data_IF_040575313838
#
_entry.id   IF_040575313838
#
_cell.length_a   1.000
_cell.length_b   1.000
_cell.length_c   1.000
_cell.angle_alpha   90.00
_cell.angle_beta   90.00
_cell.angle_gamma   90.00
#
_symmetry.space_group_name_H-M   'P 1'
#
loop_
_entity.id
_entity.type
_entity.pdbx_description
1 polymer ?
#
# COMPACT_ATOMS: atom_id res chain seq x y z
N UNK A 1 26.86 4.78 -8.78
CA UNK A 1 25.17 4.91 -8.71
C UNK A 1 25.12 6.24 -7.96
N UNK A 2 23.68 7.02 -8.11
CA UNK A 2 23.65 8.35 -7.68
C UNK A 2 22.61 8.59 -6.28
N UNK A 3 22.99 8.57 -5.37
CA UNK A 3 22.18 8.62 -4.46
C UNK A 3 20.76 9.20 -4.12
N UNK A 4 21.29 10.48 -4.29
CA UNK A 4 20.27 11.24 -4.70
C UNK A 4 19.28 11.37 -5.64
N UNK A 5 19.70 10.74 -7.36
CA UNK A 5 18.62 10.40 -7.73
C UNK A 5 17.85 8.57 -7.38
N UNK A 6 18.67 7.77 -6.32
CA UNK A 6 17.76 6.27 -6.30
C UNK A 6 16.52 7.52 -4.91
N UNK A 7 17.27 8.10 -4.37
CA UNK A 7 16.14 8.61 -3.18
C UNK A 7 15.28 9.33 -3.97
N UNK A 8 14.77 9.85 -4.97
CA UNK A 8 14.18 10.62 -6.16
C UNK A 8 13.19 9.74 -6.14
N UNK A 9 13.76 8.87 -7.20
CA UNK A 9 12.84 7.64 -7.65
C UNK A 9 12.56 6.92 -6.15
N UNK A 10 12.94 6.48 -5.65
CA UNK A 10 11.95 6.28 -4.45
C UNK A 10 10.78 6.69 -3.60
N UNK A 11 10.63 7.94 -3.73
CA UNK A 11 9.92 9.22 -3.13
C UNK A 11 8.89 9.10 -4.37
N UNK A 12 9.05 9.46 -5.59
CA UNK A 12 8.55 9.03 -6.51
C UNK A 12 7.09 8.04 -7.03
N UNK A 13 7.60 6.77 -6.43
CA UNK A 13 7.04 5.54 -6.20
C UNK A 13 6.27 5.40 -5.15
N UNK A 14 6.49 6.07 -3.83
CA UNK A 14 5.69 6.10 -2.84
C UNK A 14 4.33 7.17 -3.23
N UNK A 15 5.08 8.76 -3.89
CA UNK A 15 3.73 9.25 -4.62
C UNK A 15 2.83 8.49 -5.17
N UNK A 16 3.28 7.93 -6.34
CA UNK A 16 3.03 6.81 -7.31
C UNK A 16 2.04 5.87 -6.66
N UNK A 17 2.40 4.89 -5.32
CA UNK A 17 1.08 4.42 -4.81
C UNK A 17 0.27 5.29 -3.97
N UNK A 18 0.46 6.60 -3.19
CA UNK A 18 -0.78 7.16 -3.28
C UNK A 18 -1.76 7.35 -4.53
N UNK A 19 -1.37 8.17 -5.51
CA UNK A 19 -1.80 8.00 -6.61
C UNK A 19 -2.86 7.15 -7.08
N UNK A 20 -2.44 5.86 -7.11
CA UNK A 20 -2.75 5.19 -8.15
C UNK A 20 -3.90 4.08 -7.27
N UNK A 21 -3.49 4.43 -6.18
CA UNK A 21 -4.36 3.72 -5.08
C UNK A 21 -5.92 4.70 -5.01
N UNK A 22 -5.53 5.68 -4.56
CA UNK A 22 -6.96 6.78 -4.27
C UNK A 22 -7.67 6.75 -5.81
N UNK A 23 -6.78 7.14 -6.98
CA UNK A 23 -7.26 7.67 -8.15
C UNK A 23 -7.49 6.53 -9.05
N UNK A 24 -7.01 5.69 -9.16
CA UNK A 24 -7.14 4.33 -10.17
C UNK A 24 -7.91 3.12 -9.31
N UNK A 25 -7.50 2.85 -8.38
CA UNK A 25 -8.12 1.42 -7.39
C UNK A 25 -9.10 1.73 -6.81
N UNK A 26 -9.36 3.07 -6.30
CA UNK A 26 -10.58 4.04 -5.70
C UNK A 26 -11.79 4.73 -6.25
N UNK A 27 -10.92 4.76 -7.85
CA UNK A 27 -11.50 5.62 -8.59
C UNK A 27 -12.95 5.32 -9.18
N UNK A 28 -13.73 5.79 -10.11
CA UNK A 28 -14.62 5.38 -10.32
C UNK A 28 -14.51 3.56 -11.31
N UNK A 29 -15.24 3.14 -11.36
CA UNK A 29 -14.85 1.63 -12.29
C UNK A 29 -14.97 2.11 -13.75
N UNK A 30 -13.89 1.61 -13.69
CA UNK A 30 -13.78 1.92 -15.75
C UNK A 30 -13.80 0.26 -16.24
N UNK A 31 -14.52 0.78 -17.52
CA UNK A 31 -14.44 -0.34 -18.75
C UNK A 31 -13.42 -1.11 -18.92
N UNK A 32 -13.76 -2.39 -19.20
CA UNK A 32 -12.60 -3.27 -19.83
C UNK A 32 -12.07 -2.82 -21.11
N UNK A 33 -10.87 -2.70 -21.40
CA UNK A 33 -10.46 -2.18 -22.55
C UNK A 33 -9.60 -4.09 -23.81
N UNK A 34 -11.00 -4.63 -24.03
CA UNK A 34 -10.54 -5.54 -24.87
C UNK A 34 -9.57 -5.67 -25.78
N UNK A 35 -8.73 -7.12 -25.96
CA UNK A 35 -7.42 -7.58 -26.75
C UNK A 35 -6.32 -7.07 -26.36
N UNK A 36 -5.20 -6.87 -26.50
CA UNK A 36 -4.03 -6.05 -26.93
C UNK A 36 -4.21 -4.78 -26.44
N UNK A 37 -5.10 -4.07 -27.38
CA UNK A 37 -5.32 -2.31 -26.70
C UNK A 37 -5.23 -2.34 -24.92
N UNK A 38 -5.84 -3.11 -24.36
CA UNK A 38 -6.15 -2.93 -22.51
C UNK A 38 -4.52 -3.22 -22.15
N UNK A 39 -3.78 -3.52 -22.54
CA UNK A 39 -2.30 -3.96 -21.91
C UNK A 39 -1.13 -3.21 -22.44
N UNK A 40 -1.06 -2.05 -23.26
CA UNK A 40 -0.70 -1.03 -24.18
C UNK A 40 -1.34 0.50 -24.00
N UNK A 41 -2.20 1.01 -23.43
CA UNK A 41 -2.73 2.04 -23.39
C UNK A 41 -3.19 2.25 -21.99
N UNK A 42 -2.70 3.76 -21.56
CA UNK A 42 -2.97 4.41 -20.06
C UNK A 42 -4.75 3.77 -19.88
N UNK A 43 -5.71 3.86 -20.65
CA UNK A 43 -7.04 3.80 -20.24
C UNK A 43 -7.06 2.00 -19.83
N UNK A 44 -6.33 1.28 -21.22
CA UNK A 44 -6.37 -0.27 -20.35
C UNK A 44 -5.56 -0.40 -19.12
N UNK A 45 -4.91 0.07 -18.95
CA UNK A 45 -3.92 -0.22 -17.66
C UNK A 45 -4.75 0.24 -16.03
N UNK A 46 -5.01 0.93 -16.71
CA UNK A 46 -5.61 1.72 -15.04
C UNK A 46 -7.19 1.10 -15.10
N UNK A 47 -7.68 0.68 -16.53
CA UNK A 47 -8.72 -0.20 -15.58
C UNK A 47 -8.43 -1.77 -15.48
N UNK A 48 -7.48 -2.52 -15.49
CA UNK A 48 -6.72 -3.66 -15.21
C UNK A 48 -6.13 -3.32 -13.85
N UNK A 49 -5.80 -2.11 -13.36
CA UNK A 49 -5.46 -2.11 -11.84
C UNK A 49 -7.03 -1.68 -11.32
N UNK A 50 -7.89 -1.14 -11.71
CA UNK A 50 -8.76 -1.29 -10.83
C UNK A 50 -9.71 -2.38 -10.53
N UNK A 51 -9.84 -3.07 -11.83
CA UNK A 51 -10.46 -4.12 -11.19
C UNK A 51 -9.51 -4.89 -10.39
N UNK A 52 -8.53 -5.39 -10.63
CA UNK A 52 -7.20 -6.47 -9.76
C UNK A 52 -7.71 -5.58 -8.18
N UNK A 53 -7.44 -4.61 -7.85
CA UNK A 53 -7.57 -3.49 -6.92
C UNK A 53 -8.95 -4.00 -6.23
N UNK A 54 -10.38 -3.71 -6.85
CA UNK A 54 -11.67 -4.30 -6.34
C UNK A 54 -11.47 -5.57 -5.96
N UNK A 55 -11.30 -6.48 -6.92
CA UNK A 55 -10.44 -7.35 -6.55
C UNK A 55 -10.34 -7.90 -5.30
N UNK A 56 -8.98 -7.16 -4.73
CA UNK A 56 -8.79 -7.93 -3.54
C UNK A 56 -9.16 -7.11 -2.76
N UNK A 57 -9.96 -6.02 -3.14
CA UNK A 57 -10.73 -5.51 -1.73
C UNK A 57 -12.28 -6.53 -1.87
N UNK A 58 -12.83 -7.38 -2.31
CA UNK A 58 -13.72 -8.29 -2.06
C UNK A 58 -13.16 -9.28 -1.97
N UNK A 59 -12.11 -9.89 -1.87
CA UNK A 59 -11.36 -11.36 -1.35
C UNK A 59 -9.95 -10.56 -1.16
N UNK A 60 -9.78 -10.42 0.10
CA UNK A 60 -8.02 -9.95 0.32
C UNK A 60 -7.14 -10.97 0.49
N UNK A 61 -7.38 -12.08 0.40
CA UNK A 61 -6.83 -13.58 0.23
C UNK A 61 -6.22 -13.49 -1.20
N UNK A 62 -7.41 -12.70 -1.96
CA UNK A 62 -5.98 -13.29 -3.68
C UNK A 62 -5.49 -11.58 -3.75
N UNK A 63 -4.74 -11.92 -4.57
CA UNK A 63 -3.62 -11.11 -4.90
C UNK A 63 -3.37 -11.08 -6.53
N UNK A 64 -3.11 -10.37 -7.41
CA UNK A 64 -2.71 -10.16 -8.74
C UNK A 64 -1.86 -11.08 -9.02
N UNK A 65 -1.61 -12.02 -10.20
CA UNK A 65 -0.64 -12.83 -11.04
C UNK A 65 0.80 -11.82 -10.51
N UNK A 66 1.88 -12.37 -9.55
CA UNK A 66 3.09 -11.88 -9.41
C UNK A 66 4.17 -11.27 -10.78
N UNK A 67 4.09 -12.60 -12.07
CA UNK A 67 3.61 -12.13 -13.19
C UNK A 67 3.70 -11.07 -14.13
N UNK A 68 2.34 -10.48 -14.15
CA UNK A 68 1.92 -9.21 -14.41
C UNK A 68 2.31 -8.03 -13.50
N UNK A 69 2.19 -8.35 -12.64
CA UNK A 69 3.22 -7.03 -11.73
C UNK A 69 4.46 -6.62 -12.17
N UNK A 70 5.45 -8.36 -12.40
CA UNK A 70 6.72 -8.17 -12.52
C UNK A 70 7.01 -7.22 -14.07
N UNK A 71 6.40 -8.08 -15.01
CA UNK A 71 6.23 -7.46 -16.13
C UNK A 71 5.94 -5.90 -16.47
N UNK A 72 4.94 -5.58 -15.84
CA UNK A 72 4.29 -3.97 -15.72
C UNK A 72 5.58 -3.35 -14.92
N UNK A 73 6.15 -4.01 -13.64
CA UNK A 73 7.21 -2.86 -13.27
C UNK A 73 8.27 -2.89 -13.92
N UNK A 74 9.04 -3.55 -14.19
CA UNK A 74 10.53 -3.73 -15.92
C UNK A 74 9.73 -3.08 -16.83
N UNK A 75 8.80 -2.75 -17.57
CA UNK A 75 8.02 -1.79 -18.61
C UNK A 75 8.53 -0.71 -17.99
N UNK A 76 7.64 0.04 -17.05
CA UNK A 76 7.82 1.02 -16.02
C UNK A 76 9.07 1.64 -15.66
N UNK A 77 10.03 0.84 -15.21
CA UNK A 77 10.89 0.96 -14.72
C UNK A 77 12.34 1.09 -15.55
N UNK A 78 12.14 0.27 -17.30
CA UNK A 78 12.46 0.71 -18.28
C UNK A 78 12.46 2.14 -19.42
N UNK A 79 11.30 2.38 -18.95
CA UNK A 79 10.78 3.77 -19.89
C UNK A 79 11.27 4.89 -18.91
N UNK A 80 11.27 4.37 -17.87
CA UNK A 80 12.09 5.43 -16.51
C UNK A 80 13.49 5.60 -17.19
N UNK A 81 14.19 4.54 -16.92
CA UNK A 81 15.38 4.43 -16.75
C UNK A 81 15.89 5.49 -18.43
N UNK A 82 15.43 4.73 -19.93
CA UNK A 82 15.36 5.88 -20.86
C UNK A 82 15.52 6.51 -20.76
N UNK A 83 13.92 7.59 -20.52
CA UNK A 83 13.74 8.71 -20.22
C UNK A 83 14.60 9.68 -19.20
N UNK A 84 14.57 9.02 -18.26
CA UNK A 84 15.72 9.53 -17.32
C UNK A 84 17.19 9.80 -17.73
N UNK A 85 17.56 8.82 -18.29
CA UNK A 85 18.81 8.54 -18.77
C UNK A 85 18.99 9.61 -20.22
N UNK A 86 18.13 10.07 -20.67
CA UNK A 86 18.09 10.87 -21.78
C UNK A 86 18.38 12.40 -21.54
N UNK A 87 17.71 12.95 -20.18
CA UNK A 87 17.42 13.81 -19.76
C UNK A 87 18.56 14.34 -18.70
N UNK A 88 18.76 13.81 -17.66
CA UNK A 88 19.90 13.74 -16.57
C UNK A 88 20.80 13.32 -16.81
N UNK A 89 21.50 12.03 -18.09
CA UNK A 89 22.88 11.49 -18.02
C UNK A 89 22.29 9.61 -17.31
N UNK A 90 22.72 9.10 -18.24
CA UNK A 90 22.88 7.78 -18.02
C UNK A 90 22.69 7.02 -16.26
N UNK A 91 23.87 8.18 -15.29
CA UNK A 91 24.38 7.50 -13.65
C UNK A 91 23.09 7.90 -13.44
N UNK A 92 22.47 8.81 -13.34
CA UNK A 92 21.21 9.29 -12.82
C UNK A 92 19.88 9.09 -12.97
N UNK A 93 19.74 8.58 -14.41
CA UNK A 93 18.11 8.00 -15.03
C UNK A 93 18.33 6.62 -14.52
N UNK A 94 19.32 5.87 -14.69
CA UNK A 94 18.73 4.04 -14.01
C UNK A 94 18.87 4.63 -12.67
N UNK A 95 19.62 5.39 -12.08
CA UNK A 95 19.79 5.25 -10.35
C UNK A 95 17.95 5.54 -10.02
N UNK A 96 17.73 6.42 -10.69
CA UNK A 96 16.36 7.03 -10.01
C UNK A 96 15.45 5.49 -10.54
N UNK A 97 15.68 4.77 -11.42
CA UNK A 97 14.79 3.93 -12.39
C UNK A 97 14.83 2.66 -11.15
N UNK A 98 15.99 2.51 -11.11
CA UNK A 98 16.30 1.31 -9.64
C UNK A 98 15.88 1.59 -8.40
N UNK A 99 15.63 3.14 -8.32
CA UNK A 99 15.35 3.36 -6.63
C UNK A 99 13.46 3.43 -6.41
N UNK A 100 12.93 3.77 -8.14
CA UNK A 100 11.21 3.27 -8.08
C UNK A 100 11.36 1.88 -7.87
N UNK A 101 12.00 0.87 -8.77
CA UNK A 101 11.71 -0.19 -8.78
C UNK A 101 11.63 -0.64 -7.45
N UNK A 102 12.82 -0.60 -6.67
CA UNK A 102 13.33 -1.50 -5.76
C UNK A 102 12.12 -0.95 -4.89
N UNK A 103 11.52 0.15 -4.26
CA UNK A 103 10.44 0.57 -3.54
C UNK A 103 9.55 0.30 -3.64
N UNK A 104 9.23 -0.68 -5.19
CA UNK A 104 7.60 -0.85 -5.57
C UNK A 104 7.97 -2.19 -4.88
N UNK A 105 8.55 -2.99 -5.81
CA UNK A 105 8.74 -4.53 -4.51
C UNK A 105 9.17 -4.61 -3.51
N UNK A 106 9.79 -3.57 -2.84
CA UNK A 106 9.38 -3.53 -0.99
C UNK A 106 7.85 -3.28 -0.93
N UNK A 107 7.48 -2.01 -1.53
CA UNK A 107 5.83 -1.84 -1.45
C UNK A 107 4.54 -3.32 -1.48
N UNK A 108 5.09 -3.93 -2.79
CA UNK A 108 4.29 -5.60 -2.59
C UNK A 108 4.89 -6.78 -1.53
N UNK A 109 5.80 -6.22 -1.50
CA UNK A 109 5.72 -7.30 -0.20
C UNK A 109 5.50 -6.82 0.72
N UNK A 110 5.28 -5.82 1.18
CA UNK A 110 4.79 -5.00 2.62
C UNK A 110 3.08 -5.45 2.24
N UNK A 111 3.03 -4.87 1.39
CA UNK A 111 1.39 -4.74 1.12
C UNK A 111 0.87 -6.17 1.32
N UNK A 112 1.58 -7.47 0.68
CA UNK A 112 1.04 -8.71 0.91
C UNK A 112 1.87 -9.31 2.86
N UNK A 113 2.15 -8.98 3.16
CA UNK A 113 2.68 -9.25 4.14
C UNK A 113 1.90 -8.51 5.85
N UNK A 114 1.31 -7.48 5.24
CA UNK A 114 -0.07 -6.89 5.87
C UNK A 114 -0.89 -7.87 5.95
N UNK A 115 -1.90 -8.30 4.77
CA UNK A 115 -2.47 -8.79 5.24
C UNK A 115 -1.93 -10.39 5.39
N UNK A 116 -1.01 -11.52 5.24
CA UNK A 116 -0.76 -12.46 5.57
C UNK A 116 -0.01 -13.03 6.72
N UNK A 117 0.83 -12.16 7.21
CA UNK A 117 1.03 -11.98 8.57
C UNK A 117 1.11 -10.91 9.70
N UNK A 118 1.59 -11.89 10.73
CA UNK A 118 1.27 -11.24 11.99
C UNK A 118 2.44 -10.19 11.89
N UNK A 119 2.01 -8.91 12.71
CA UNK A 119 3.73 -7.91 12.90
C UNK A 119 4.20 -8.30 14.05
N UNK A 120 5.39 -7.96 13.65
CA UNK A 120 6.87 -7.76 13.98
C UNK A 120 7.30 -6.90 14.68
N UNK A 121 7.11 -5.68 14.49
CA UNK A 121 7.72 -4.80 15.09
C UNK A 121 6.51 -3.36 14.95
N UNK A 122 7.06 -2.19 15.70
CA UNK A 122 6.06 -0.78 15.17
C UNK A 122 5.28 -0.68 14.24
N UNK A 123 6.58 -0.32 12.90
CA UNK A 123 6.30 -0.59 11.87
C UNK A 123 5.14 -1.11 11.41
N UNK A 124 5.24 -2.32 11.18
CA UNK A 124 4.11 -3.60 10.55
C UNK A 124 3.07 -3.30 11.41
N UNK A 125 3.04 -3.10 12.77
CA UNK A 125 1.78 -2.97 13.71
C UNK A 125 0.52 -1.61 12.83
N UNK A 126 1.74 -0.60 12.86
CA UNK A 126 0.95 0.33 12.23
C UNK A 126 0.71 0.17 10.67
N UNK A 127 1.46 -0.63 9.97
CA UNK A 127 0.90 -0.29 8.15
C UNK A 127 -0.45 -1.50 8.38
N UNK A 128 0.17 -2.50 9.24
CA UNK A 128 -1.34 -3.31 8.88
C UNK A 128 -2.45 -2.80 9.75
N UNK A 129 -2.37 -1.91 10.67
CA UNK A 129 -3.57 -1.38 11.55
C UNK A 129 -4.35 0.00 10.40
N UNK A 130 -3.53 0.19 9.83
CA UNK A 130 -3.38 1.51 8.86
C UNK A 130 -4.28 0.86 7.62
N UNK A 131 -3.53 0.33 6.85
CA UNK A 131 -4.28 -0.63 5.44
C UNK A 131 -5.63 -1.62 5.62
N UNK A 132 -5.36 -2.08 6.95
CA UNK A 132 -6.92 -2.75 7.18
C UNK A 132 -8.05 -2.54 6.97
N UNK A 133 -7.89 -1.03 8.09
CA UNK A 133 -9.04 -0.42 7.99
C UNK A 133 -9.26 0.15 7.25
N UNK A 134 -8.33 0.81 6.02
CA UNK A 134 -8.81 0.80 4.87
C UNK A 134 -9.42 -0.12 4.34
N UNK A 135 -9.37 -1.39 4.37
CA UNK A 135 -9.76 -2.37 3.39
C UNK A 135 -11.39 -2.89 4.53
N UNK A 136 -11.23 -2.97 5.69
CA UNK A 136 -12.95 -2.81 6.12
C UNK A 136 -13.75 -2.34 6.50
N UNK A 137 -13.15 -0.65 6.87
CA UNK A 137 -13.95 0.68 7.51
C UNK A 137 -14.22 1.52 6.84
N UNK A 138 -12.62 2.03 5.95
CA UNK A 138 -12.98 3.58 5.34
C UNK A 138 -11.96 3.30 4.23
N UNK A 139 -12.55 2.86 3.22
CA UNK A 139 -11.69 2.43 1.52
C UNK A 139 -11.86 3.51 1.11
N UNK A 140 -11.97 4.54 1.23
CA UNK A 140 -12.00 6.27 0.41
C UNK A 140 -10.93 6.74 1.65
N UNK A 141 -10.27 6.37 2.53
CA UNK A 141 -9.05 6.55 2.96
C UNK A 141 -7.51 6.15 2.87
N UNK A 142 -6.88 6.25 3.65
CA UNK A 142 -5.61 5.48 4.21
C UNK A 142 -5.01 5.18 2.82
N UNK A 143 -4.82 5.44 1.97
CA UNK A 143 -4.45 5.36 0.42
C UNK A 143 -2.78 4.76 0.57
N UNK A 144 -2.25 5.30 1.55
CA UNK A 144 -0.65 4.99 1.98
C UNK A 144 -0.41 3.24 2.24
N UNK A 145 0.06 2.87 1.74
CA UNK A 145 0.25 0.83 2.43
C UNK A 145 1.67 1.02 3.03
N UNK A 146 2.80 1.72 2.27
CA UNK A 146 4.02 1.78 2.74
C UNK A 146 4.04 3.14 4.07
N UNK A 147 3.55 4.21 3.40
CA UNK A 147 3.87 5.23 4.57
C UNK A 147 2.69 6.33 4.33
N UNK A 148 2.01 6.95 5.18
CA UNK A 148 0.72 8.10 5.18
C UNK A 148 1.19 9.12 5.11
N UNK A 149 2.09 9.55 4.52
CA UNK A 149 2.95 11.15 4.23
C UNK A 149 2.02 11.53 3.30
N UNK A 150 1.35 11.07 2.13
CA UNK A 150 0.46 11.52 1.48
C UNK A 150 -1.31 11.81 1.79
N UNK A 151 -1.40 10.74 2.55
CA UNK A 151 -2.68 10.68 3.44
C UNK A 151 -2.74 11.82 4.24
N UNK A 152 -1.48 12.36 5.17
CA UNK A 152 -1.66 13.34 6.03
C UNK A 152 -1.80 14.85 4.92
N UNK A 153 -0.74 14.77 4.15
CA UNK A 153 -0.57 16.19 3.40
C UNK A 153 -1.99 16.43 2.72
N UNK A 154 -2.62 15.57 2.39
CA UNK A 154 -3.55 15.52 1.41
C UNK A 154 -5.36 15.44 2.21
N UNK A 155 -4.66 15.23 3.37
CA UNK A 155 -6.06 15.56 4.15
C UNK A 155 -6.91 13.59 4.22
N UNK A 156 -6.67 12.59 4.37
CA UNK A 156 -6.69 11.05 3.99
C UNK A 156 -6.52 10.44 4.90
N UNK A 157 -6.05 10.96 5.97
CA UNK A 157 -5.73 10.04 6.88
C UNK A 157 -6.33 9.82 7.92
N UNK A 158 -6.78 9.01 8.35
CA UNK A 158 -7.91 8.40 9.46
C UNK A 158 -7.29 7.49 10.61
N UNK A 159 -7.54 7.57 11.84
CA UNK A 159 -6.99 6.85 12.66
C UNK A 159 -7.99 5.87 13.63
N UNK A 160 -7.90 4.96 13.05
CA UNK A 160 -8.69 4.07 14.29
C UNK A 160 -8.81 4.83 15.82
N UNK A 161 -9.76 4.89 16.63
CA UNK A 161 -10.22 5.00 17.60
C UNK A 161 -8.97 4.44 18.71
N UNK A 162 -8.69 4.90 19.61
CA UNK A 162 -8.11 4.47 20.74
C UNK A 162 -9.40 3.31 21.27
N UNK A 163 -8.71 1.92 21.84
CA UNK A 163 -9.77 1.11 22.45
C UNK A 163 -10.60 -0.12 21.61
N UNK A 164 -10.45 1.04 20.07
CA UNK A 164 -11.15 0.08 19.14
C UNK A 164 -10.75 -1.29 18.62
N UNK A 165 -11.32 -2.10 17.92
CA UNK A 165 -11.02 -3.53 17.63
C UNK A 165 -11.22 -3.29 16.46
N UNK A 166 -10.57 -3.33 15.47
CA UNK A 166 -11.05 -3.76 13.95
C UNK A 166 -11.26 -4.92 13.72
N UNK A 167 -12.75 -5.20 13.31
CA UNK A 167 -13.04 -6.23 12.94
C UNK A 167 -12.66 -6.86 12.04
N UNK A 168 -11.72 -8.36 11.71
CA UNK A 168 -11.22 -8.68 10.50
C UNK A 168 -11.84 -9.95 10.30
N UNK A 169 -12.64 -10.28 9.32
CA UNK A 169 -13.17 -11.20 9.12
C UNK A 169 -12.56 -12.48 9.02
N UNK A 170 -12.79 -13.43 9.64
CA UNK A 170 -11.75 -15.04 10.01
C UNK A 170 -11.68 -15.45 8.41
N UNK A 171 -11.78 -15.59 7.70
CA UNK A 171 -11.82 -15.82 6.20
C UNK A 171 -10.63 -14.65 5.81
N UNK A 172 -10.82 -13.69 5.92
CA UNK A 172 -9.37 -12.61 5.70
C UNK A 172 -8.51 -12.44 6.54
N UNK A 173 -8.14 -13.40 7.86
CA UNK A 173 -7.37 -13.48 8.85
C UNK A 173 -6.65 -14.62 8.12
N UNK A 174 -5.21 -14.25 8.22
CA UNK A 174 -4.64 -16.04 8.26
C UNK A 174 -3.66 -16.32 10.04
N UNK A 175 -4.44 -16.91 10.57
CA UNK A 175 -3.98 -17.11 11.36
C UNK A 175 -4.80 -16.38 12.57
N UNK A 176 -5.93 -17.06 13.39
CA UNK A 176 -6.60 -16.54 14.33
C UNK A 176 -5.42 -16.70 15.70
N UNK A 177 -4.38 -16.84 15.90
CA UNK A 177 -3.82 -17.14 16.91
C UNK A 177 -3.17 -16.11 17.12
N UNK A 178 -2.67 -14.33 16.13
CA UNK A 178 -2.08 -13.80 16.35
C UNK A 178 -3.05 -12.57 16.75
N UNK A 179 -4.25 -12.80 16.89
CA UNK A 179 -5.22 -11.16 17.31
C UNK A 179 -5.24 -11.36 18.81
N UNK A 180 -5.23 -12.50 19.49
CA UNK A 180 -5.39 -12.32 20.86
C UNK A 180 -4.28 -11.93 21.46
N UNK A 181 -3.30 -12.06 21.33
CA UNK A 181 -1.61 -11.98 21.85
C UNK A 181 -1.32 -10.36 21.99
N UNK A 182 -1.64 -10.31 20.50
CA UNK A 182 -1.25 -8.32 20.70
C UNK A 182 -2.15 -7.58 21.06
N UNK A 183 -3.52 -7.50 21.42
CA UNK A 183 -4.17 -6.81 22.09
C UNK A 183 -4.54 -7.39 23.32
N UNK A 184 -3.91 -8.13 23.98
CA UNK A 184 -3.90 -8.03 25.80
C UNK A 184 -2.40 -7.60 25.83
N UNK A 185 -1.62 -6.57 25.13
CA UNK A 185 -0.43 -6.22 25.22
C UNK A 185 -0.34 -4.70 25.86
N UNK A 186 -1.58 -3.92 25.17
CA UNK A 186 -1.97 -2.22 24.74
C UNK A 186 -2.70 -2.02 26.61
N UNK A 187 -3.41 -3.34 26.55
CA UNK A 187 -3.96 -2.39 28.42
C UNK A 187 -2.84 -2.50 29.36
N UNK A 188 -2.16 -1.01 29.61
CA UNK A 188 -1.53 -0.79 30.24
C UNK A 188 -2.59 -0.19 31.76
N UNK A 189 -2.58 -1.10 32.42
CA UNK A 189 -3.67 -0.83 33.58
C UNK A 189 -3.78 0.73 33.95
N UNK A 190 -4.81 1.73 33.97
CA UNK A 190 -4.63 2.88 35.06
C UNK A 190 -5.59 1.87 35.78
N UNK A 191 -4.93 1.38 37.13
CA UNK A 191 -5.40 1.42 38.05
C UNK A 191 -4.89 2.60 39.36
N UNK A 192 -5.41 3.66 39.66
CA UNK A 192 -5.01 4.48 40.67
C UNK A 192 -6.22 5.44 40.71
N UNK A 193 -7.06 5.14 41.54
CA UNK A 193 -7.83 5.63 43.02
C UNK A 193 -8.72 6.74 42.82
N UNK A 194 -10.30 6.20 42.95
CA UNK A 194 -11.03 7.06 43.10
C UNK A 194 -10.97 6.86 44.43
N UNK A 195 -10.62 7.68 45.54
CA UNK A 195 -11.33 8.29 47.12
C UNK A 195 -12.26 8.79 46.82
N UNK A 196 -13.43 8.98 47.17
CA UNK A 196 -14.59 9.60 47.52
C UNK A 196 -14.32 10.03 49.45
N UNK A 197 -14.70 11.41 49.71
CA UNK A 197 -15.18 11.99 50.74
C UNK A 197 -16.38 11.84 51.15
N UNK A 198 -16.56 11.88 52.47
CA UNK A 198 -17.46 11.90 53.03
C UNK A 198 -18.99 12.61 53.18
#
# INVERSE_FOLDING_TARGET
MSLPAFALGAMSWNAAEYAIHRFVGHGPRRERVPGWRGWVTPKGLAAAFNDEHLRHHADPSYFAPTRTKVIASVAVTTVAAIVGSALVGPRRGLSFAVGFGATYAAYEILHRRVHTHAPTNAYSRWARRHHLFHHFKTPRLNHGVTSPIWDRLIGTEERLPEGEALRVPRRSSCSARTWAATCKRSRVSSRRHARSPP
#
